data_IF_352310763778
#
_entry.id   IF_352310763778
#
_cell.length_a   1.000
_cell.length_b   1.000
_cell.length_c   1.000
_cell.angle_alpha   90.00
_cell.angle_beta   90.00
_cell.angle_gamma   90.00
#
_symmetry.space_group_name_H-M   'P 1'
#
loop_
_entity.id
_entity.type
_entity.pdbx_description
1 polymer ?
#
# COMPACT_ATOMS: atom_id res chain seq x y z
N UNK A 1 -1.59 16.05 -5.13
CA UNK A 1 -0.85 15.14 -6.48
C UNK A 1 -0.30 13.43 -6.35
N UNK A 2 -0.86 12.73 -6.48
CA UNK A 2 -0.40 11.36 -5.86
C UNK A 2 1.07 11.29 -6.17
N UNK A 3 1.68 11.14 -5.04
CA UNK A 3 3.40 11.05 -5.44
C UNK A 3 3.27 9.83 -5.99
N UNK A 4 2.60 8.63 -5.34
CA UNK A 4 2.95 6.68 -5.59
C UNK A 4 2.65 6.67 -7.05
N UNK A 5 1.46 7.29 -7.89
CA UNK A 5 1.05 6.97 -9.02
C UNK A 5 2.52 7.50 -9.59
N UNK A 6 2.59 8.31 -9.89
CA UNK A 6 3.77 8.99 -10.64
C UNK A 6 5.50 8.69 -10.51
N UNK A 7 5.54 7.91 -8.92
CA UNK A 7 6.75 6.78 -8.82
C UNK A 7 6.39 5.89 -9.75
N UNK A 8 5.56 4.44 -9.10
CA UNK A 8 4.95 3.52 -9.82
C UNK A 8 5.28 3.32 -11.44
N UNK A 9 4.10 4.53 -11.46
CA UNK A 9 4.26 4.10 -13.39
C UNK A 9 4.58 5.34 -14.08
N UNK A 10 4.47 6.53 -13.47
CA UNK A 10 5.12 7.77 -13.96
C UNK A 10 3.75 8.62 -14.39
N UNK A 11 3.78 9.47 -15.16
CA UNK A 11 2.76 10.89 -15.37
C UNK A 11 1.84 10.51 -16.64
N UNK A 12 0.85 10.62 -17.07
CA UNK A 12 -0.22 9.89 -17.64
C UNK A 12 -0.21 10.07 -18.93
N UNK A 13 0.81 10.95 -19.57
CA UNK A 13 1.48 11.43 -20.72
C UNK A 13 2.48 10.25 -21.27
N UNK A 14 3.09 9.50 -19.79
CA UNK A 14 4.30 8.84 -19.72
C UNK A 14 4.26 7.35 -18.93
N UNK A 15 2.97 6.48 -19.03
CA UNK A 15 2.95 6.16 -17.86
C UNK A 15 3.80 4.43 -18.69
N UNK A 16 3.82 3.82 -17.70
CA UNK A 16 5.71 3.23 -17.39
C UNK A 16 6.61 3.72 -17.66
N UNK A 17 6.84 4.85 -17.65
CA UNK A 17 8.05 5.64 -17.16
C UNK A 17 8.48 5.36 -16.11
N UNK A 18 7.44 4.75 -14.52
CA UNK A 18 8.30 4.59 -13.65
C UNK A 18 8.66 3.48 -12.77
N UNK A 19 8.62 2.92 -11.95
CA UNK A 19 9.16 1.78 -11.55
C UNK A 19 8.15 0.34 -12.07
N UNK A 20 7.30 0.57 -12.50
CA UNK A 20 6.44 -0.46 -13.15
C UNK A 20 6.46 -0.04 -14.58
N UNK A 21 7.14 -0.54 -15.38
CA UNK A 21 7.96 -0.51 -16.42
C UNK A 21 6.68 -1.04 -17.78
N UNK A 22 6.47 -0.05 -19.04
CA UNK A 22 5.46 -0.07 -19.78
C UNK A 22 5.22 -1.15 -20.59
N UNK A 23 5.87 -2.05 -20.69
CA UNK A 23 5.32 -3.67 -20.98
C UNK A 23 4.91 -4.77 -20.25
N UNK A 24 5.05 -4.13 -19.18
CA UNK A 24 4.06 -5.23 -17.99
C UNK A 24 2.96 -4.71 -17.23
N UNK A 25 2.75 -3.26 -17.79
CA UNK A 25 1.12 -3.13 -17.61
C UNK A 25 0.41 -3.17 -18.46
N UNK A 26 -0.48 -4.29 -18.28
CA UNK A 26 -1.25 -4.79 -19.55
C UNK A 26 -2.74 -3.69 -19.20
N UNK A 27 -3.06 -3.50 -18.47
CA UNK A 27 -4.39 -1.79 -18.62
C UNK A 27 -4.38 -1.49 -17.50
N UNK A 28 -5.60 -0.52 -17.22
CA UNK A 28 -5.48 0.57 -16.40
C UNK A 28 -6.83 1.19 -16.30
N UNK A 29 -7.39 1.47 -15.08
CA UNK A 29 -8.55 2.53 -14.63
C UNK A 29 -8.79 3.27 -14.27
N UNK A 30 -9.02 4.90 -14.87
CA UNK A 30 -9.23 6.03 -14.15
C UNK A 30 -10.24 6.18 -13.31
N UNK A 31 -10.23 6.87 -12.69
CA UNK A 31 -10.46 7.21 -11.28
C UNK A 31 -11.59 8.26 -11.61
N UNK A 32 -13.13 8.05 -11.41
CA UNK A 32 -13.82 8.85 -12.33
C UNK A 32 -13.89 10.32 -11.36
N UNK A 33 -14.11 11.11 -11.93
CA UNK A 33 -14.12 12.83 -11.15
C UNK A 33 -12.82 12.99 -11.10
N UNK A 34 -11.55 12.58 -11.20
CA UNK A 34 -10.45 13.28 -11.08
C UNK A 34 -9.32 13.28 -12.15
N UNK A 35 -9.14 14.48 -12.66
CA UNK A 35 -8.09 14.29 -13.84
C UNK A 35 -6.67 13.44 -13.50
N UNK A 36 -6.24 12.77 -14.57
CA UNK A 36 -4.84 12.29 -14.20
C UNK A 36 -5.11 11.19 -13.56
N UNK A 37 -5.79 10.93 -12.59
CA UNK A 37 -5.62 9.99 -11.86
C UNK A 37 -5.96 8.34 -12.25
N UNK A 38 -5.08 7.67 -11.40
CA UNK A 38 -5.44 6.12 -11.83
C UNK A 38 -6.32 5.54 -11.07
N UNK A 39 -7.03 4.50 -10.70
CA UNK A 39 -7.94 3.85 -9.91
C UNK A 39 -7.14 2.66 -9.62
N UNK A 40 -7.17 1.76 -10.69
CA UNK A 40 -6.57 0.41 -10.78
C UNK A 40 -5.37 0.28 -11.85
N UNK A 41 -4.36 -0.69 -11.81
CA UNK A 41 -3.60 -1.19 -12.82
C UNK A 41 -3.44 -2.12 -12.88
N UNK A 42 -3.35 -3.58 -13.63
CA UNK A 42 -3.44 -4.42 -13.75
C UNK A 42 -1.94 -5.22 -14.60
N UNK A 43 -0.96 -5.33 -13.69
CA UNK A 43 0.45 -5.88 -13.95
C UNK A 43 0.64 -7.25 -14.04
N UNK A 44 1.40 -7.36 -15.69
CA UNK A 44 1.88 -9.15 -15.73
C UNK A 44 2.63 -9.61 -14.79
N UNK A 45 2.00 -11.03 -14.20
CA UNK A 45 3.06 -11.98 -13.71
C UNK A 45 3.67 -12.66 -13.97
N UNK A 46 5.01 -12.82 -13.45
CA UNK A 46 6.15 -14.06 -14.28
C UNK A 46 5.65 -15.14 -13.89
N UNK A 47 4.80 -15.17 -12.86
CA UNK A 47 4.07 -17.15 -13.15
C UNK A 47 2.61 -17.01 -13.46
N UNK A 48 3.30 -18.35 -14.38
CA UNK A 48 2.21 -18.55 -15.33
C UNK A 48 1.11 -20.10 -14.62
N UNK A 49 0.32 -19.40 -14.27
CA UNK A 49 -1.13 -20.51 -13.56
C UNK A 49 -1.83 -21.04 -15.17
N UNK A 50 -1.52 -22.04 -15.17
CA UNK A 50 -2.05 -22.95 -16.39
C UNK A 50 -1.68 -22.53 -18.00
N UNK A 51 -0.33 -22.01 -17.91
CA UNK A 51 -0.15 -21.09 -18.98
C UNK A 51 -0.74 -20.08 -19.46
N UNK A 52 -1.27 -19.61 -18.79
CA UNK A 52 -1.96 -17.86 -18.66
C UNK A 52 -0.96 -17.02 -18.36
N UNK A 53 -0.91 -15.65 -18.81
CA UNK A 53 -0.12 -14.97 -17.84
C UNK A 53 -1.07 -14.93 -16.97
N UNK A 54 -0.91 -14.59 -15.16
CA UNK A 54 -1.29 -13.96 -14.39
C UNK A 54 -0.99 -12.47 -14.26
N UNK A 55 -2.19 -11.66 -13.39
CA UNK A 55 -1.86 -10.52 -13.60
C UNK A 55 -2.37 -10.02 -11.86
N UNK A 56 -1.27 -9.01 -11.32
CA UNK A 56 -1.51 -8.46 -10.25
C UNK A 56 -2.47 -7.29 -10.84
N UNK A 57 -3.31 -6.98 -9.59
CA UNK A 57 -4.05 -5.87 -9.38
C UNK A 57 -3.70 -5.07 -8.29
N UNK A 58 -3.25 -3.84 -8.97
CA UNK A 58 -2.85 -2.94 -7.90
C UNK A 58 -3.65 -1.33 -7.57
N UNK A 59 -4.65 -1.16 -6.91
CA UNK A 59 -5.55 -0.19 -6.80
C UNK A 59 -4.62 1.12 -5.69
N UNK A 60 -4.86 2.41 -6.44
CA UNK A 60 -4.33 3.45 -5.54
C UNK A 60 -5.07 4.39 -5.00
N UNK A 61 -5.25 4.43 -3.75
CA UNK A 61 -6.30 5.13 -2.85
C UNK A 61 -5.84 6.14 -2.22
N UNK A 62 -6.67 7.44 -1.79
CA UNK A 62 -6.42 8.39 -0.85
C UNK A 62 -6.84 8.22 0.00
N UNK A 63 -6.12 8.85 1.41
CA UNK A 63 -6.92 9.12 2.62
C UNK A 63 -7.82 10.05 2.61
N UNK A 64 -8.24 10.67 1.56
CA UNK A 64 -9.21 11.68 1.57
C UNK A 64 -10.69 10.86 1.40
N UNK A 65 -10.85 9.33 0.70
CA UNK A 65 -12.09 8.48 -0.19
C UNK A 65 -12.19 7.99 2.01
N UNK A 66 -11.81 7.98 2.73
CA UNK A 66 -12.47 7.69 4.11
C UNK A 66 -12.11 6.09 4.08
N UNK A 67 -12.30 5.75 5.03
CA UNK A 67 -12.48 4.35 5.46
C UNK A 67 -13.15 3.68 4.50
N UNK A 68 -14.39 4.03 4.17
CA UNK A 68 -15.41 3.05 3.33
C UNK A 68 -14.23 2.67 2.32
N UNK A 69 -13.61 3.25 1.61
CA UNK A 69 -12.94 3.06 0.42
C UNK A 69 -12.23 1.90 0.42
N UNK A 70 -11.54 1.79 1.63
CA UNK A 70 -10.42 0.66 1.62
C UNK A 70 -11.23 -0.77 2.70
N UNK A 71 -12.69 -0.71 2.68
CA UNK A 71 -13.42 -1.79 2.73
C UNK A 71 -13.32 -2.54 1.81
N UNK A 72 -14.15 -3.84 1.67
CA UNK A 72 -14.42 -4.71 1.16
C UNK A 72 -13.68 -5.86 0.85
N UNK A 73 -12.61 -6.72 -0.37
CA UNK A 73 -11.91 -7.65 -0.46
C UNK A 73 -10.60 -7.60 0.63
N UNK A 74 -9.90 -9.10 0.97
CA UNK A 74 -8.57 -9.01 1.93
C UNK A 74 -7.75 -8.77 0.14
N UNK A 75 -6.50 -8.14 0.66
CA UNK A 75 -5.02 -7.71 0.15
C UNK A 75 -4.09 -8.54 0.60
N UNK A 76 -3.69 -9.24 -0.09
CA UNK A 76 -2.49 -9.80 -0.33
C UNK A 76 -0.56 -8.91 -0.09
N UNK A 77 -1.27 -7.48 -0.33
CA UNK A 77 -0.33 -6.60 -0.04
C UNK A 77 -0.83 -5.26 0.32
N UNK A 78 -0.85 -3.77 1.20
CA UNK A 78 -0.98 -2.71 1.46
C UNK A 78 -0.01 -1.97 1.86
N UNK A 79 0.20 -0.78 1.00
CA UNK A 79 1.28 0.12 1.24
C UNK A 79 0.43 1.61 1.56
N UNK A 80 0.72 1.48 2.68
CA UNK A 80 0.58 2.91 3.25
C UNK A 80 1.39 3.76 3.25
N UNK A 81 1.61 5.35 2.07
CA UNK A 81 2.41 6.01 2.41
C UNK A 81 2.14 7.39 2.92
N UNK A 82 2.85 7.95 4.08
CA UNK A 82 2.56 8.98 5.27
C UNK A 82 1.52 8.18 6.23
N UNK A 83 1.28 8.87 6.79
CA UNK A 83 0.99 8.85 8.22
C UNK A 83 -0.85 8.60 8.21
N UNK A 84 -1.74 7.01 8.01
CA UNK A 84 -2.60 6.84 8.26
C UNK A 84 -3.16 7.60 9.14
N UNK A 85 -4.78 7.93 8.93
CA UNK A 85 -5.73 8.09 10.20
C UNK A 85 -5.74 6.57 10.48
N UNK A 86 -6.03 6.75 11.93
CA UNK A 86 -6.03 5.47 12.35
C UNK A 86 -7.68 4.29 12.35
N UNK A 87 -8.75 4.91 11.85
CA UNK A 87 -9.30 4.59 11.50
C UNK A 87 -9.26 3.12 9.90
N UNK A 88 -8.58 3.84 8.95
CA UNK A 88 -7.84 3.52 8.09
C UNK A 88 -6.82 2.88 8.38
N UNK A 89 -5.71 2.54 9.20
CA UNK A 89 -5.12 2.06 9.50
C UNK A 89 -5.59 0.38 10.11
N UNK A 90 -6.50 0.71 10.91
CA UNK A 90 -7.27 -0.34 11.46
C UNK A 90 -7.86 -1.11 10.45
N UNK A 91 -8.62 -0.56 9.55
CA UNK A 91 -9.49 -0.88 8.19
C UNK A 91 -8.32 -2.24 7.34
N UNK A 92 -7.13 -1.28 7.38
CA UNK A 92 -5.51 -2.35 6.28
C UNK A 92 -5.78 -3.28 7.16
N UNK A 93 -5.35 -3.28 8.93
CA UNK A 93 -4.88 -5.04 9.03
C UNK A 93 -6.14 -5.67 9.13
N UNK A 94 -7.25 -5.40 9.20
CA UNK A 94 -8.21 -6.12 8.71
C UNK A 94 -8.25 -6.46 7.54
N UNK A 95 -7.71 -6.20 6.56
CA UNK A 95 -7.86 -6.85 5.16
C UNK A 95 -6.66 -7.48 4.65
N UNK A 96 -5.51 -7.41 5.89
CA UNK A 96 -4.36 -8.06 5.32
C UNK A 96 -4.16 -9.13 6.79
N UNK A 97 -5.43 -9.80 7.65
CA UNK A 97 -5.33 -10.23 8.74
C UNK A 97 -5.54 -11.99 8.14
N UNK A 98 -4.89 -12.63 8.24
CA UNK A 98 -4.86 -14.29 8.23
C UNK A 98 -6.31 -14.54 8.44
N UNK A 99 -6.65 -15.62 7.89
CA UNK A 99 -8.14 -16.55 8.19
C UNK A 99 -7.50 -17.70 7.90
N UNK A 100 -8.79 -18.76 8.08
CA UNK A 100 -9.01 -20.51 7.38
C UNK A 100 -8.46 -20.34 5.35
N UNK A 101 -9.04 -19.24 4.87
CA UNK A 101 -9.06 -19.50 3.53
C UNK A 101 -7.93 -18.20 3.05
N UNK A 102 -7.13 -17.59 3.87
CA UNK A 102 -6.28 -16.64 3.47
C UNK A 102 -5.49 -16.50 4.27
N UNK A 103 -3.85 -16.96 3.82
CA UNK A 103 -2.69 -17.07 4.62
C UNK A 103 -2.02 -15.62 5.69
N UNK A 104 -3.00 -14.50 4.97
CA UNK A 104 -2.23 -13.24 5.53
C UNK A 104 -1.98 -12.59 4.23
N UNK A 105 -1.93 -11.42 4.56
CA UNK A 105 -0.97 -10.18 3.31
C UNK A 105 0.37 -9.66 4.37
N UNK A 106 0.82 -8.74 3.48
CA UNK A 106 1.75 -7.78 4.13
C UNK A 106 1.22 -6.48 4.15
N UNK A 107 1.10 -5.80 5.50
CA UNK A 107 1.35 -4.28 5.66
C UNK A 107 2.36 -3.98 5.86
N UNK A 108 2.88 -2.54 4.91
CA UNK A 108 4.02 -1.50 5.10
C UNK A 108 3.50 -0.54 5.05
N UNK A 109 4.33 0.33 5.85
CA UNK A 109 4.08 2.07 6.17
C UNK A 109 5.37 2.43 5.80
N UNK A 110 5.40 3.97 5.17
CA UNK A 110 6.06 4.41 4.98
C UNK A 110 5.91 5.85 5.45
N UNK A 111 6.23 6.31 6.50
CA UNK A 111 6.05 7.65 6.73
C UNK A 111 6.89 8.43 7.83
N UNK A 112 7.21 10.00 8.25
CA UNK A 112 7.84 10.95 9.06
C UNK A 112 7.41 11.17 9.52
N UNK A 113 7.05 10.99 11.05
CA UNK A 113 6.38 11.45 12.15
C UNK A 113 5.79 12.68 12.18
N UNK A 114 5.42 13.23 11.48
CA UNK A 114 5.52 14.79 11.82
C UNK A 114 4.33 15.57 12.72
N UNK A 115 3.59 14.41 13.15
CA UNK A 115 2.65 15.20 14.24
C UNK A 115 3.29 14.18 15.27
N UNK A 116 4.45 13.81 15.56
CA UNK A 116 5.32 13.33 16.75
C UNK A 116 4.68 12.34 17.19
N UNK A 117 4.38 12.09 18.61
CA UNK A 117 4.39 10.52 19.26
C UNK A 117 3.25 10.11 19.21
N UNK A 118 2.56 10.13 18.00
CA UNK A 118 1.36 9.66 17.91
C UNK A 118 1.28 7.88 18.35
N UNK A 119 -0.58 7.63 18.91
CA UNK A 119 -0.71 5.51 19.16
C UNK A 119 0.27 4.97 17.91
N UNK A 120 -0.16 5.49 16.77
CA UNK A 120 0.32 4.23 15.50
C UNK A 120 2.14 4.77 15.92
N UNK A 121 2.74 5.75 16.38
CA UNK A 121 3.86 5.70 16.30
C UNK A 121 5.02 4.56 17.41
N UNK A 122 3.96 4.90 18.45
CA UNK A 122 4.18 4.28 19.56
C UNK A 122 4.09 2.97 19.54
N UNK A 123 3.30 2.61 18.63
CA UNK A 123 3.32 0.73 17.83
C UNK A 123 4.72 0.44 17.22
N UNK A 124 5.46 0.82 17.06
CA UNK A 124 6.50 0.82 16.45
C UNK A 124 7.62 0.63 16.73
N UNK A 125 8.05 1.46 18.64
CA UNK A 125 8.77 2.18 19.16
C UNK A 125 8.82 0.67 20.31
N UNK A 126 9.93 -0.21 20.20
CA UNK A 126 10.51 -1.12 21.58
C UNK A 126 9.74 -0.17 23.30
N UNK A 127 8.91 -0.70 23.97
CA UNK A 127 8.65 0.03 25.12
C UNK A 127 8.07 1.41 25.10
N UNK A 128 7.38 1.80 23.48
CA UNK A 128 7.44 3.36 23.41
C UNK A 128 8.09 4.33 23.81
N UNK A 129 9.62 3.74 23.37
CA UNK A 129 10.56 4.90 23.25
C UNK A 129 11.45 4.88 21.95
N UNK A 130 11.85 6.22 21.90
CA UNK A 130 12.90 6.22 21.11
C UNK A 130 14.12 5.42 20.66
N UNK A 131 14.41 4.57 19.91
CA UNK A 131 16.29 4.13 20.34
C UNK A 131 17.09 5.14 20.87
N UNK A 132 17.89 5.50 21.17
CA UNK A 132 19.21 5.87 21.86
C UNK A 132 19.97 5.35 20.22
N UNK A 133 20.46 6.81 19.98
CA UNK A 133 21.41 6.96 18.96
C UNK A 133 21.27 6.13 17.99
N UNK A 134 20.22 6.12 17.20
CA UNK A 134 20.22 5.28 15.72
C UNK A 134 20.25 3.86 15.81
N UNK A 135 20.25 3.13 16.96
CA UNK A 135 19.80 1.62 16.81
C UNK A 135 19.07 1.31 16.34
N UNK A 136 19.23 0.06 14.91
CA UNK A 136 17.78 0.09 14.17
C UNK A 136 16.90 -0.78 15.34
N UNK A 137 15.47 -0.64 14.78
CA UNK A 137 14.65 -0.83 15.73
C UNK A 137 14.46 -1.94 14.97
N UNK A 138 14.58 -3.46 15.68
CA UNK A 138 14.16 -4.61 15.20
C UNK A 138 12.79 -4.75 15.32
N UNK A 139 11.74 -5.04 14.97
CA UNK A 139 10.00 -4.63 14.57
C UNK A 139 10.34 -6.01 14.91
N UNK A 140 9.48 -6.66 16.15
CA UNK A 140 8.34 -8.41 16.47
C UNK A 140 9.79 -9.07 17.13
N UNK A 141 9.74 -8.70 18.05
CA UNK A 141 9.92 -9.81 19.32
C UNK A 141 8.40 -9.48 20.20
N UNK A 142 7.36 -9.81 19.70
CA UNK A 142 6.35 -9.81 20.77
C UNK A 142 6.02 -11.45 20.88
N UNK A 143 6.51 -11.74 22.40
CA UNK A 143 6.58 -13.18 22.90
C UNK A 143 5.13 -12.91 23.32
#
# INVERSE_FOLDING_TARGET
RDIGQLELMGPMNAIGSGFIPRHLIEHFSRKPGVTDAIETVWVKHVERHHGAPCLSELGLKSYDQRREAFQGTRKHGIWLDEEPPDDIYVECLLRTAETHDFEGGLLMLTFTPLQGMTPLVLEFLPGGRMPVDGAPTTAGDTT
#
